data_IF_451057323859
#
_entry.id   IF_451057323859
#
_cell.length_a   1.000
_cell.length_b   1.000
_cell.length_c   1.000
_cell.angle_alpha   90.00
_cell.angle_beta   90.00
_cell.angle_gamma   90.00
#
_symmetry.space_group_name_H-M   'P 1'
#
loop_
_entity.id
_entity.type
_entity.pdbx_description
1 polymer ?
#
# COMPACT_ATOMS: atom_id res chain seq x y z
N UNK A 1 3.35 28.57 -2.57
CA UNK A 1 3.30 26.78 -2.37
C UNK A 1 4.72 26.55 -2.35
N UNK A 2 5.44 26.21 -1.50
CA UNK A 2 6.81 25.53 -1.45
C UNK A 2 7.04 24.04 -2.61
N UNK A 3 8.10 23.36 -2.89
CA UNK A 3 8.35 22.13 -3.52
C UNK A 3 7.67 21.35 -2.89
N UNK A 4 6.61 20.01 -3.35
CA UNK A 4 6.16 19.08 -2.40
C UNK A 4 7.15 18.56 -2.25
N UNK A 5 7.50 17.60 -1.33
CA UNK A 5 8.09 16.64 -0.43
C UNK A 5 8.02 15.37 -0.83
N UNK A 6 8.72 14.44 -1.93
CA UNK A 6 8.22 13.30 -2.55
C UNK A 6 9.28 12.23 -1.62
N UNK A 7 8.25 11.26 -1.47
CA UNK A 7 9.29 10.37 -0.93
C UNK A 7 8.97 8.53 -2.20
N UNK A 8 10.34 8.30 -2.42
CA UNK A 8 9.51 7.11 -3.09
C UNK A 8 10.38 5.46 -2.93
N UNK A 9 9.85 4.37 -3.02
CA UNK A 9 9.58 3.55 -2.26
C UNK A 9 10.51 2.70 -3.45
N UNK A 10 11.64 1.34 -3.34
CA UNK A 10 11.75 0.52 -4.04
C UNK A 10 12.95 -0.68 -3.42
N UNK A 11 12.23 -1.85 -3.79
CA UNK A 11 13.08 -2.75 -3.03
C UNK A 11 13.83 -3.80 -4.07
N UNK A 12 15.04 -3.74 -3.53
CA UNK A 12 16.53 -4.78 -5.06
C UNK A 12 15.78 -5.78 -5.72
N UNK A 13 15.29 -6.75 -4.48
CA UNK A 13 14.31 -8.73 -5.07
C UNK A 13 13.36 -7.97 -5.79
N UNK A 14 12.74 -6.75 -6.01
CA UNK A 14 11.15 -6.80 -6.90
C UNK A 14 11.11 -7.21 -8.49
N UNK A 15 12.70 -7.15 -8.68
CA UNK A 15 12.83 -7.06 -10.37
C UNK A 15 13.39 -8.41 -10.59
N UNK A 16 13.68 -9.31 -9.77
CA UNK A 16 14.07 -10.84 -9.62
C UNK A 16 12.78 -11.86 -9.55
N UNK A 17 11.61 -11.21 -9.12
CA UNK A 17 10.50 -12.24 -8.96
C UNK A 17 10.08 -12.84 -10.96
N UNK A 18 9.87 -13.89 -11.11
CA UNK A 18 9.43 -14.50 -12.28
C UNK A 18 8.18 -15.32 -11.97
N UNK A 19 7.00 -14.65 -12.99
CA UNK A 19 6.07 -15.30 -12.62
C UNK A 19 5.65 -16.59 -13.81
N UNK A 20 6.73 -16.96 -14.71
CA UNK A 20 6.89 -18.06 -15.27
C UNK A 20 7.13 -17.43 -16.89
N UNK A 21 7.44 -18.71 -17.68
CA UNK A 21 7.40 -18.55 -19.19
C UNK A 21 6.45 -18.66 -20.11
N UNK A 22 6.60 -17.09 -20.71
CA UNK A 22 5.25 -16.63 -21.59
C UNK A 22 4.16 -16.15 -20.88
N UNK A 23 4.54 -15.24 -19.27
CA UNK A 23 3.72 -15.02 -18.79
C UNK A 23 3.97 -13.30 -18.86
N UNK A 24 3.01 -12.59 -19.24
CA UNK A 24 3.10 -11.00 -19.23
C UNK A 24 2.79 -10.63 -18.09
N UNK A 25 3.24 -10.47 -17.32
CA UNK A 25 3.78 -9.46 -15.85
C UNK A 25 5.33 -9.89 -15.84
N UNK A 26 6.01 -8.87 -15.75
CA UNK A 26 7.54 -9.53 -15.73
C UNK A 26 7.62 -8.05 -14.89
N UNK A 27 7.72 -8.59 -13.91
CA UNK A 27 8.14 -7.34 -12.62
C UNK A 27 9.92 -6.64 -12.92
N UNK A 28 10.47 -7.39 -13.75
CA UNK A 28 11.75 -6.41 -13.90
C UNK A 28 11.39 -5.27 -15.16
N UNK A 29 9.88 -5.31 -15.27
CA UNK A 29 10.08 -3.62 -15.72
C UNK A 29 9.88 -2.39 -14.87
N UNK A 30 9.98 -2.54 -12.93
CA UNK A 30 10.16 -2.12 -12.19
C UNK A 30 11.85 -2.22 -11.75
N UNK A 31 12.47 -2.66 -12.39
CA UNK A 31 13.97 -2.42 -12.59
C UNK A 31 14.32 -1.25 -13.47
N UNK A 32 13.97 -1.63 -14.68
CA UNK A 32 13.68 -0.38 -15.59
C UNK A 32 13.37 0.91 -15.14
N UNK A 33 11.81 0.92 -14.82
CA UNK A 33 12.02 2.10 -14.11
C UNK A 33 12.66 2.83 -13.43
N UNK A 34 13.50 1.88 -12.52
CA UNK A 34 14.01 2.35 -10.93
C UNK A 34 15.58 2.80 -11.99
N UNK A 35 16.28 2.60 -12.72
CA UNK A 35 16.96 2.71 -13.59
C UNK A 35 16.82 3.81 -14.11
N UNK A 36 15.61 3.97 -14.99
CA UNK A 36 15.31 5.50 -15.46
C UNK A 36 15.56 7.15 -14.64
N UNK A 37 14.77 6.41 -13.52
CA UNK A 37 14.80 7.52 -12.31
C UNK A 37 16.52 7.47 -11.47
N UNK A 38 17.28 6.95 -11.50
CA UNK A 38 18.33 7.06 -11.25
C UNK A 38 19.33 7.81 -12.57
N UNK A 39 19.25 7.22 -13.35
CA UNK A 39 20.14 7.97 -14.83
C UNK A 39 19.39 9.08 -15.29
N UNK A 40 18.57 9.99 -15.45
CA UNK A 40 17.78 10.91 -14.82
C UNK A 40 18.07 11.74 -13.91
N UNK A 41 18.90 11.27 -12.85
CA UNK A 41 19.46 12.17 -11.14
C UNK A 41 17.64 12.61 -10.65
N UNK A 42 16.69 11.75 -11.13
CA UNK A 42 15.73 12.01 -10.62
C UNK A 42 15.43 11.44 -8.74
N UNK A 43 16.38 10.71 -8.28
CA UNK A 43 16.54 10.22 -7.03
C UNK A 43 17.37 11.86 -6.58
N UNK A 44 17.98 12.31 -6.81
CA UNK A 44 18.18 13.52 -5.83
C UNK A 44 17.26 14.84 -5.71
N UNK A 45 16.03 14.26 -6.23
CA UNK A 45 15.09 15.57 -5.95
C UNK A 45 13.70 14.52 -5.22
N UNK A 46 14.11 13.67 -4.78
CA UNK A 46 12.82 12.87 -3.90
C UNK A 46 13.78 12.20 -2.60
N UNK A 47 13.38 11.70 -1.78
CA UNK A 47 13.76 10.64 -0.38
C UNK A 47 13.56 9.60 -1.12
N UNK A 48 14.74 8.37 -0.81
CA UNK A 48 14.36 7.13 -1.58
C UNK A 48 14.58 6.36 -0.41
N UNK A 49 13.29 5.32 -0.42
CA UNK A 49 13.27 4.44 0.68
C UNK A 49 13.14 2.38 0.45
N UNK A 50 13.89 1.88 1.35
CA UNK A 50 13.45 0.63 0.56
C UNK A 50 12.61 0.30 1.31
N UNK A 51 11.16 -0.01 1.19
CA UNK A 51 10.37 -0.26 1.80
C UNK A 51 10.26 -1.86 2.80
N UNK A 52 9.60 -2.24 3.98
CA UNK A 52 9.82 -3.21 4.85
C UNK A 52 8.62 -4.05 3.87
N UNK A 53 9.27 -5.67 4.47
CA UNK A 53 8.59 -6.92 4.12
C UNK A 53 7.44 -6.69 4.85
N UNK A 54 5.72 -6.65 3.92
CA UNK A 54 4.66 -6.49 5.13
C UNK A 54 4.19 -7.59 5.43
N UNK A 55 3.97 -7.85 6.81
CA UNK A 55 3.93 -8.88 8.06
C UNK A 55 2.50 -9.78 7.29
N UNK A 56 2.71 -10.67 7.75
CA UNK A 56 1.04 -11.69 7.23
C UNK A 56 0.08 -10.98 8.32
N UNK A 57 0.06 -10.37 9.58
CA UNK A 57 -0.92 -9.53 10.30
C UNK A 57 -1.03 -8.48 9.79
N UNK A 58 -0.06 -7.94 8.90
CA UNK A 58 -0.50 -5.97 8.19
C UNK A 58 -1.48 -6.80 7.03
N UNK A 59 -1.29 -7.47 6.33
CA UNK A 59 -2.29 -7.89 4.81
C UNK A 59 -3.26 -8.59 5.62
N UNK A 60 -3.57 -9.42 6.03
CA UNK A 60 -4.90 -9.92 7.10
C UNK A 60 -5.64 -8.66 7.62
N UNK A 61 -4.75 -7.06 7.74
CA UNK A 61 -6.37 -6.10 7.73
C UNK A 61 -7.08 -6.18 6.99
N UNK A 62 -7.54 -6.56 5.33
CA UNK A 62 -8.09 -6.99 4.20
C UNK A 62 -8.18 -8.31 4.18
N UNK A 63 -7.15 -9.18 4.05
CA UNK A 63 -7.41 -10.40 3.30
C UNK A 63 -7.81 -11.26 4.64
N UNK A 64 -8.26 -12.79 4.01
CA UNK A 64 -9.12 -13.69 4.30
C UNK A 64 -7.73 -14.16 5.61
N UNK A 65 -7.89 -14.78 6.41
CA UNK A 65 -6.70 -15.32 7.38
C UNK A 65 -6.05 -16.62 6.63
N UNK A 66 -6.69 -17.48 6.31
CA UNK A 66 -7.03 -18.84 5.61
C UNK A 66 -6.19 -18.68 4.05
N UNK A 67 -6.46 -17.09 3.32
CA UNK A 67 -6.10 -17.03 2.19
C UNK A 67 -4.50 -16.79 2.49
N UNK A 68 -4.50 -16.27 3.35
CA UNK A 68 -2.56 -15.41 3.68
C UNK A 68 -2.11 -16.38 4.14
N UNK A 69 -2.76 -17.22 5.13
CA UNK A 69 -1.84 -18.83 5.77
C UNK A 69 -1.66 -19.55 4.00
N UNK A 70 -2.09 -19.95 3.29
CA UNK A 70 -1.99 -20.52 1.74
C UNK A 70 -0.67 -19.65 1.05
N UNK A 71 -0.85 -18.39 0.65
CA UNK A 71 -0.16 -17.65 -0.14
C UNK A 71 1.29 -18.20 0.60
N UNK A 72 1.97 -17.79 2.46
CA UNK A 72 2.69 -18.42 2.70
C UNK A 72 3.40 -19.58 2.83
N UNK A 73 2.96 -20.45 2.41
CA UNK A 73 3.07 -21.96 1.90
C UNK A 73 3.10 -22.49 0.29
N UNK A 74 2.70 -21.94 0.07
CA UNK A 74 2.23 -22.11 -1.78
C UNK A 74 3.80 -21.96 -2.62
N UNK A 75 4.19 -22.76 -3.24
CA UNK A 75 5.50 -22.89 -3.87
C UNK A 75 4.68 -23.34 -4.81
N UNK A 76 5.92 -23.92 -6.13
CA UNK A 76 6.06 -24.65 -6.69
C UNK A 76 6.20 -26.37 -6.86
N UNK A 77 6.83 -26.56 -5.75
CA UNK A 77 6.79 -27.90 -5.12
C UNK A 77 5.50 -28.42 -4.03
N UNK A 78 4.63 -27.46 -3.99
CA UNK A 78 3.71 -27.49 -2.80
C UNK A 78 2.52 -27.40 -3.47
N UNK A 79 2.30 -27.29 -5.10
CA UNK A 79 1.12 -26.43 -5.74
C UNK A 79 0.48 -27.82 -5.74
N UNK A 80 0.81 -28.90 -6.50
CA UNK A 80 0.06 -30.05 -6.60
C UNK A 80 -0.68 -31.01 -4.86
N UNK A 81 0.19 -30.79 -4.30
CA UNK A 81 -0.13 -31.01 -2.71
C UNK A 81 -1.19 -30.38 -1.93
N UNK A 82 -1.64 -29.00 -2.94
CA UNK A 82 -2.46 -27.98 -2.59
C UNK A 82 -3.51 -27.61 -3.14
N UNK A 83 -3.86 -28.21 -4.32
CA UNK A 83 -4.53 -28.24 -5.53
C UNK A 83 -5.79 -27.51 -4.78
N UNK A 84 -6.72 -28.25 -4.10
CA UNK A 84 -8.24 -27.74 -3.70
C UNK A 84 -7.79 -26.33 -3.40
N UNK A 85 -6.67 -25.76 -2.64
CA UNK A 85 -6.49 -24.69 -2.48
C UNK A 85 -6.33 -23.82 -3.31
N UNK A 86 -5.23 -24.33 -4.11
CA UNK A 86 -5.01 -23.34 -5.30
C UNK A 86 -6.24 -22.99 -6.28
N UNK A 87 -7.29 -24.01 -6.92
CA UNK A 87 -8.38 -23.54 -7.31
C UNK A 87 -9.34 -23.04 -6.61
N UNK A 88 -9.55 -23.23 -5.20
CA UNK A 88 -10.34 -22.20 -4.46
C UNK A 88 -9.56 -20.74 -4.70
N UNK A 89 -8.47 -20.53 -4.62
CA UNK A 89 -8.12 -19.35 -4.50
C UNK A 89 -7.69 -18.74 -5.91
N UNK A 90 -7.75 -19.54 -6.97
CA UNK A 90 -8.16 -18.73 -8.00
C UNK A 90 -6.67 -18.46 -8.44
N UNK A 91 -5.66 -19.35 -8.57
CA UNK A 91 -4.17 -19.89 -8.42
C UNK A 91 -3.67 -20.64 -9.53
N UNK A 92 -2.72 -20.77 -10.16
CA UNK A 92 -2.28 -21.76 -10.45
C UNK A 92 -2.09 -21.70 -12.63
N UNK A 93 -1.97 -23.24 -12.54
CA UNK A 93 -1.24 -23.52 -14.20
C UNK A 93 -2.95 -23.07 -15.33
N UNK A 94 -4.04 -23.06 -15.03
CA UNK A 94 -5.94 -22.78 -15.50
C UNK A 94 -6.00 -21.29 -14.51
N UNK A 95 -5.55 -20.35 -13.78
CA UNK A 95 -5.61 -18.93 -13.92
C UNK A 95 -4.72 -18.09 -14.35
N UNK A 96 -5.26 -16.84 -14.55
CA UNK A 96 -4.05 -15.73 -14.95
C UNK A 96 -2.83 -15.46 -13.93
N UNK A 97 -3.15 -16.30 -12.38
CA UNK A 97 -2.34 -16.18 -11.24
C UNK A 97 -1.38 -17.57 -11.14
N UNK A 98 -0.27 -17.44 -11.80
CA UNK A 98 0.43 -18.78 -11.18
C UNK A 98 1.16 -18.85 -9.92
N UNK A 99 1.36 -20.12 -9.57
CA UNK A 99 1.98 -20.29 -8.48
C UNK A 99 4.05 -20.01 -9.36
N UNK A 100 4.56 -19.42 -8.22
CA UNK A 100 5.74 -19.10 -8.37
C UNK A 100 6.66 -19.16 -7.43
N UNK A 101 8.00 -18.79 -7.45
CA UNK A 101 9.08 -19.24 -6.41
C UNK A 101 8.60 -17.65 -5.86
N UNK A 102 8.34 -17.97 -4.18
CA UNK A 102 8.34 -16.32 -3.65
C UNK A 102 6.90 -15.89 -4.01
N UNK A 103 6.12 -16.01 -4.66
CA UNK A 103 4.83 -15.17 -4.94
C UNK A 103 4.01 -14.26 -3.46
N UNK A 104 4.36 -14.97 -2.43
CA UNK A 104 4.04 -14.25 -0.79
C UNK A 104 5.62 -12.93 -0.77
N UNK A 105 6.67 -13.00 -1.31
CA UNK A 105 7.44 -12.29 -1.13
C UNK A 105 7.17 -11.33 -1.76
N UNK A 106 7.00 -11.71 -3.07
CA UNK A 106 7.18 -10.60 -3.85
C UNK A 106 5.06 -9.33 -3.50
N UNK A 107 4.49 -10.67 -3.03
CA UNK A 107 3.14 -9.32 -2.52
C UNK A 107 3.73 -8.69 -1.46
N UNK A 108 4.47 -9.07 -0.40
CA UNK A 108 4.81 -8.27 0.70
C UNK A 108 5.85 -7.33 0.36
N UNK A 109 7.06 -6.87 -0.66
CA UNK A 109 7.07 -5.88 -1.25
C UNK A 109 6.50 -4.64 -1.47
N UNK A 110 5.26 -5.31 -2.13
CA UNK A 110 4.38 -4.44 -2.91
C UNK A 110 3.22 -3.68 -2.13
N UNK A 111 3.07 -4.38 -0.73
CA UNK A 111 2.21 -4.28 0.44
C UNK A 111 3.21 -3.67 0.77
N UNK A 112 4.30 -4.03 1.52
CA UNK A 112 4.97 -2.64 2.36
C UNK A 112 5.57 -1.29 2.18
N UNK A 113 5.62 -1.38 0.77
CA UNK A 113 5.95 -0.23 -0.27
C UNK A 113 4.50 0.79 0.16
N UNK A 114 3.44 0.37 -0.01
CA UNK A 114 1.99 0.87 -0.14
C UNK A 114 1.54 1.43 1.52
N UNK A 115 2.32 0.78 2.19
CA UNK A 115 1.41 0.59 3.60
C UNK A 115 2.91 1.99 4.30
N UNK A 116 4.06 1.23 4.25
CA UNK A 116 4.99 2.68 4.64
C UNK A 116 4.68 4.36 3.54
N UNK A 117 3.93 4.28 2.44
CA UNK A 117 4.00 5.35 1.63
C UNK A 117 2.90 6.04 2.61
N UNK A 118 1.82 5.05 2.83
CA UNK A 118 0.62 5.67 3.52
C UNK A 118 0.71 6.24 4.81
N UNK A 119 1.67 5.45 5.63
CA UNK A 119 2.23 5.75 6.90
C UNK A 119 2.72 6.86 7.13
N UNK A 120 3.36 7.53 5.86
CA UNK A 120 4.71 8.62 5.62
C UNK A 120 2.98 9.82 5.57
N UNK A 121 2.45 9.54 4.81
CA UNK A 121 1.51 10.95 4.19
C UNK A 121 0.16 10.66 5.95
N UNK A 122 0.04 10.10 6.43
CA UNK A 122 -0.74 10.03 7.77
C UNK A 122 0.09 10.55 8.87
N UNK A 123 1.66 10.97 8.66
CA UNK A 123 2.45 11.32 9.82
C UNK A 123 2.90 12.57 9.22
N UNK A 124 2.48 13.56 8.28
CA UNK A 124 2.81 14.54 7.44
C UNK A 124 4.45 15.07 7.50
N UNK A 125 5.20 13.00 6.74
CA UNK A 125 6.73 13.26 6.57
C UNK A 125 6.75 13.74 5.03
N UNK A 126 5.67 13.35 4.53
CA UNK A 126 5.33 13.62 2.74
C UNK A 126 4.57 14.40 2.20
N UNK A 127 4.72 14.65 1.37
CA UNK A 127 3.41 15.43 0.08
C UNK A 127 2.95 14.39 -0.55
N UNK A 128 3.83 13.50 -1.39
CA UNK A 128 3.58 12.65 -2.32
C UNK A 128 4.50 11.57 -1.97
N UNK A 129 3.94 10.44 -2.30
CA UNK A 129 4.46 8.98 -2.08
C UNK A 129 4.38 8.23 -3.14
N UNK A 130 5.29 7.82 -3.29
CA UNK A 130 5.84 6.74 -5.27
C UNK A 130 6.21 5.48 -5.40
N UNK A 131 5.26 4.22 -5.54
CA UNK A 131 5.36 2.91 -4.98
C UNK A 131 5.30 2.32 -6.02
N UNK A 132 5.98 1.92 -7.02
CA UNK A 132 5.69 1.49 -8.80
C UNK A 132 5.73 -0.20 -8.43
N UNK A 133 6.10 -0.88 -7.27
CA UNK A 133 5.82 -2.54 -7.22
C UNK A 133 4.17 -2.31 -6.75
N UNK A 134 3.82 -1.49 -6.63
CA UNK A 134 2.53 -1.52 -6.11
C UNK A 134 1.32 -1.37 -7.30
N UNK A 135 -0.36 -1.41 -6.64
CA UNK A 135 -1.01 -0.82 -7.66
C UNK A 135 -1.89 -2.29 -7.84
N UNK A 136 -1.81 -3.37 -7.45
CA UNK A 136 -2.39 -4.33 -7.96
C UNK A 136 -4.31 -4.88 -7.42
N UNK A 137 -4.53 -3.88 -8.59
CA UNK A 137 -6.31 -3.66 -7.90
C UNK A 137 -6.66 -4.79 -8.10
N UNK A 138 -6.47 -5.49 -8.89
CA UNK A 138 -7.82 -6.92 -9.00
C UNK A 138 -7.62 -7.87 -7.58
N UNK A 139 -6.61 -7.69 -6.87
CA UNK A 139 -7.03 -8.82 -6.18
C UNK A 139 -7.97 -8.81 -4.87
N UNK A 140 -7.98 -9.53 -4.44
CA UNK A 140 -10.04 -10.20 -4.15
C UNK A 140 -9.70 -10.25 -2.37
N UNK A 141 -10.39 -9.87 -1.48
CA UNK A 141 -9.92 -10.62 -0.19
C UNK A 141 -10.18 -11.85 0.53
N UNK A 142 -10.13 -12.90 -0.87
CA UNK A 142 -9.76 -14.08 -0.55
C UNK A 142 -9.74 -14.80 -1.91
N UNK A 143 -9.37 -14.30 -3.11
CA UNK A 143 -8.90 -14.95 -4.24
C UNK A 143 -7.86 -13.93 -4.97
N UNK A 144 -7.08 -14.48 -5.53
CA UNK A 144 -5.86 -13.98 -6.39
C UNK A 144 -7.02 -13.28 -8.02
N UNK A 145 -6.46 -12.69 -8.64
CA UNK A 145 -7.48 -12.31 -10.15
C UNK A 145 -6.21 -11.47 -11.16
N UNK A 146 -6.43 -11.43 -12.39
CA UNK A 146 -5.60 -10.29 -12.73
C UNK A 146 -4.09 -10.42 -12.38
N UNK A 147 -3.41 -11.13 -12.19
CA UNK A 147 -1.92 -11.20 -11.39
C UNK A 147 -1.77 -10.54 -10.54
N UNK A 148 -2.88 -10.33 -9.68
CA UNK A 148 -3.06 -9.66 -8.18
C UNK A 148 -3.39 -10.57 -6.95
N UNK A 149 -2.50 -10.95 -6.19
CA UNK A 149 -2.69 -11.92 -5.48
C UNK A 149 -2.63 -10.94 -3.55
N UNK A 150 -2.62 -10.18 -3.53
CA UNK A 150 -2.77 -9.05 -2.32
C UNK A 150 -2.87 -8.00 -3.11
N UNK A 151 -3.84 -7.05 -2.69
CA UNK A 151 -4.30 -5.77 -2.84
C UNK A 151 -3.65 -4.53 -1.80
N UNK A 152 -2.83 -4.35 -2.44
CA UNK A 152 -1.80 -3.09 -1.89
C UNK A 152 -2.72 -2.13 -1.25
N UNK A 153 -3.12 -1.62 -2.59
CA UNK A 153 -4.07 -0.37 -2.56
C UNK A 153 -4.75 -0.38 -1.55
N UNK A 154 -5.55 -1.49 -1.28
CA UNK A 154 -6.83 -1.76 0.14
C UNK A 154 -6.26 -1.25 1.30
N UNK A 155 -5.09 -2.20 1.55
CA UNK A 155 -4.14 -1.89 2.74
C UNK A 155 -3.36 -0.56 2.89
N UNK A 156 -3.13 0.17 1.97
CA UNK A 156 -2.52 1.62 1.41
C UNK A 156 -3.94 2.37 2.23
N UNK A 157 -5.32 2.26 1.57
CA UNK A 157 -6.31 3.65 2.07
C UNK A 157 -6.68 3.17 3.61
N UNK A 158 -6.54 1.86 4.05
CA UNK A 158 -7.02 1.54 5.62
C UNK A 158 -6.13 2.06 6.18
N UNK A 159 -5.14 1.94 6.07
CA UNK A 159 -3.58 3.25 6.82
C UNK A 159 -4.29 4.43 6.35
N UNK A 160 -4.18 4.99 5.43
CA UNK A 160 -4.63 6.46 5.38
C UNK A 160 -6.04 6.89 6.12
N UNK A 161 -7.61 5.61 6.05
CA UNK A 161 -8.47 5.95 7.00
C UNK A 161 -8.34 6.11 8.47
N UNK A 162 -7.15 6.24 9.30
CA UNK A 162 -6.54 6.05 10.70
C UNK A 162 -7.14 7.60 10.55
N UNK A 163 -6.35 8.60 9.86
CA UNK A 163 -6.54 9.97 10.22
C UNK A 163 -7.20 10.56 8.81
N UNK A 164 -7.79 10.10 7.80
CA UNK A 164 -8.60 10.61 6.91
C UNK A 164 -9.75 10.40 6.58
N UNK A 165 -10.47 11.71 7.28
CA UNK A 165 -11.94 11.04 7.36
C UNK A 165 -12.64 10.41 5.86
N UNK A 166 -12.14 10.98 4.68
CA UNK A 166 -12.11 10.54 3.15
C UNK A 166 -11.44 10.70 2.82
N UNK A 167 -11.09 9.18 1.85
CA UNK A 167 -10.15 9.58 0.92
C UNK A 167 -10.74 9.03 -0.81
N UNK A 168 -10.13 9.84 -1.50
CA UNK A 168 -10.39 9.35 -3.03
C UNK A 168 -9.12 8.49 -3.89
N UNK A 169 -9.79 7.88 -4.43
CA UNK A 169 -9.05 6.49 -4.75
C UNK A 169 -9.40 6.81 -6.48
N UNK A 170 -7.92 7.16 -7.50
CA UNK A 170 -8.19 7.35 -9.02
C UNK A 170 -7.75 6.41 -9.62
N UNK A 171 -8.52 5.84 -10.69
CA UNK A 171 -7.45 4.67 -10.97
C UNK A 171 -7.35 4.95 -12.54
N UNK A 172 -6.33 4.75 -13.45
CA UNK A 172 -5.95 5.38 -14.57
C UNK A 172 -5.21 3.67 -15.37
N UNK A 173 -5.39 2.94 -14.89
CA UNK A 173 -5.35 1.35 -15.41
C UNK A 173 -6.25 1.04 -16.61
N UNK A 174 -5.70 0.05 -17.72
CA UNK A 174 -6.76 0.10 -18.37
C UNK A 174 -8.01 -0.89 -18.36
N UNK A 175 -8.01 -1.57 -17.21
CA UNK A 175 -8.56 -2.45 -16.50
C UNK A 175 -9.42 -1.61 -15.12
N UNK A 176 -10.49 -2.18 -15.12
CA UNK A 176 -11.12 -1.66 -13.94
C UNK A 176 -10.60 -2.22 -12.50
N UNK A 177 -10.25 -0.81 -11.47
CA UNK A 177 -9.74 -1.20 -10.25
C UNK A 177 -11.44 -2.00 -9.18
N UNK A 178 -11.70 -3.04 -9.86
CA UNK A 178 -12.46 -3.75 -9.13
C UNK A 178 -12.13 -4.54 -8.40
N UNK A 179 -11.72 -4.89 -7.37
CA UNK A 179 -10.98 -4.94 -6.07
C UNK A 179 -11.13 -4.00 -5.33
N UNK A 180 -10.40 -2.75 -5.90
CA UNK A 180 -10.57 -1.84 -5.07
C UNK A 180 -11.57 -0.92 -4.50
N UNK A 181 -12.60 -1.20 -5.49
CA UNK A 181 -13.92 -0.82 -5.95
C UNK A 181 -14.75 -1.69 -4.80
N UNK A 182 -15.10 -3.19 -5.19
CA UNK A 182 -15.52 -4.29 -4.42
C UNK A 182 -15.31 -3.85 -2.80
N UNK A 183 -14.11 -4.01 -2.46
CA UNK A 183 -13.32 -3.60 -1.21
C UNK A 183 -14.30 -2.72 -0.16
N UNK A 184 -14.71 -1.46 -0.87
CA UNK A 184 -14.97 -0.19 -0.63
C UNK A 184 -16.64 0.45 -1.18
N UNK A 185 -17.01 -0.77 -1.81
CA UNK A 185 -18.42 -0.86 -2.42
C UNK A 185 -19.94 -0.05 -1.37
N UNK A 186 -19.74 -0.54 0.30
CA UNK A 186 -20.51 0.09 0.95
C UNK A 186 -19.91 1.12 1.64
N UNK A 187 -19.02 1.89 1.57
CA UNK A 187 -18.77 3.02 2.21
C UNK A 187 -18.37 4.35 1.81
N UNK A 188 -19.09 5.04 2.36
CA UNK A 188 -18.92 6.48 1.88
C UNK A 188 -17.74 7.27 2.11
N UNK A 189 -17.01 6.65 3.32
CA UNK A 189 -15.40 7.32 3.31
C UNK A 189 -14.74 7.44 2.40
N UNK A 190 -14.82 6.21 1.25
CA UNK A 190 -14.03 5.79 0.13
C UNK A 190 -14.66 6.38 -0.97
N UNK A 191 -14.29 7.15 -1.78
CA UNK A 191 -14.08 6.91 -3.05
C UNK A 191 -13.77 6.34 -4.65
N UNK A 192 -14.33 5.68 -5.24
CA UNK A 192 -13.25 5.03 -6.23
C UNK A 192 -13.80 5.78 -7.53
N UNK A 193 -12.52 6.25 -8.18
CA UNK A 193 -13.00 6.76 -9.93
C UNK A 193 -12.00 6.02 -10.63
N UNK A 194 -12.73 5.20 -11.41
CA UNK A 194 -11.59 4.14 -12.29
C UNK A 194 -12.02 4.94 -13.77
N UNK A 195 -10.95 5.47 -14.64
CA UNK A 195 -10.95 5.47 -15.93
C UNK A 195 -10.00 4.24 -16.97
N UNK A 196 -10.97 3.69 -16.83
CA UNK A 196 -10.59 2.64 -17.48
C UNK A 196 -10.40 2.42 -19.45
N UNK A 197 -9.63 2.66 -19.78
CA UNK A 197 -9.21 2.88 -21.37
C UNK A 197 -9.04 4.80 -21.91
N UNK A 198 -7.60 5.39 -21.19
CA UNK A 198 -7.01 6.61 -21.11
C UNK A 198 -6.52 6.98 -20.09
N UNK A 199 -4.81 7.84 -20.22
CA UNK A 199 -4.53 8.09 -19.09
C UNK A 199 -3.55 9.36 -19.87
N UNK A 200 -3.24 10.06 -18.78
CA UNK A 200 -1.34 10.87 -18.28
C UNK A 200 -1.26 11.52 -16.79
N UNK A 201 -0.60 11.13 -15.96
CA UNK A 201 -0.28 12.14 -14.59
C UNK A 201 1.12 12.31 -14.60
N UNK A 202 1.42 13.79 -14.47
CA UNK A 202 2.70 14.00 -14.27
C UNK A 202 3.23 15.98 -14.76
N UNK A 203 3.71 16.93 -14.24
CA UNK A 203 3.33 17.97 -14.85
C UNK A 203 5.47 18.37 -14.97
N UNK A 204 5.67 17.79 -14.86
CA UNK A 204 7.48 18.32 -15.17
C UNK A 204 7.67 17.71 -16.50
N UNK A 205 8.45 18.15 -17.31
CA UNK A 205 9.22 18.35 -18.56
C UNK A 205 10.63 17.33 -18.51
N UNK A 206 10.32 16.08 -18.76
CA UNK A 206 11.97 15.39 -19.18
C UNK A 206 12.10 15.24 -20.26
N UNK A 207 13.02 15.30 -20.61
CA UNK A 207 13.73 14.76 -22.18
C UNK A 207 13.50 13.96 -22.29
N UNK A 208 12.57 13.64 -23.69
CA UNK A 208 12.33 12.76 -24.41
C UNK A 208 13.61 11.70 -24.84
N UNK A 209 14.72 12.13 -25.03
CA UNK A 209 15.83 11.40 -25.42
C UNK A 209 16.12 10.54 -24.14
N UNK A 210 15.95 8.93 -24.08
CA UNK A 210 16.40 8.50 -23.17
C UNK A 210 17.67 8.34 -22.86
N UNK A 211 18.72 8.53 -21.33
CA UNK A 211 20.09 8.34 -20.85
C UNK A 211 20.31 7.18 -21.05
N UNK A 212 21.51 6.62 -21.44
CA UNK A 212 22.34 5.49 -21.46
C UNK A 212 22.09 5.01 -20.23
N UNK A 213 21.74 3.44 -19.65
CA UNK A 213 21.46 2.76 -18.80
C UNK A 213 22.22 0.69 -19.34
N UNK A 214 21.73 0.31 -18.38
CA UNK A 214 22.24 -1.20 -18.30
C UNK A 214 21.31 -1.54 -19.31
N UNK A 215 19.88 -1.33 -19.45
CA UNK A 215 19.13 -1.93 -20.33
C UNK A 215 18.67 -1.22 -21.88
N UNK A 216 19.82 -0.17 -21.97
CA UNK A 216 19.19 1.33 -22.85
C UNK A 216 18.65 0.79 -24.41
N UNK A 217 19.30 -0.61 -24.23
CA UNK A 217 19.17 -1.46 -25.70
C UNK A 217 17.46 -2.06 -25.92
N UNK A 218 16.60 -1.66 -24.96
CA UNK A 218 15.62 -2.03 -24.84
C UNK A 218 14.60 -1.14 -25.49
N UNK A 219 15.59 0.04 -25.51
CA UNK A 219 14.25 1.73 -26.12
C UNK A 219 15.05 1.54 -27.51
N UNK A 220 15.59 0.59 -28.31
CA UNK A 220 15.98 0.58 -29.62
C UNK A 220 14.67 0.59 -30.78
N UNK A 221 13.82 1.63 -31.99
CA UNK A 221 15.30 1.92 -32.37
C UNK A 221 15.38 3.35 -32.28
N UNK A 222 14.51 3.99 -31.36
CA UNK A 222 14.10 4.97 -31.69
C UNK A 222 14.75 5.51 -30.30
N UNK A 223 15.17 5.16 -29.09
CA UNK A 223 15.66 5.67 -27.80
C UNK A 223 15.15 6.78 -27.47
N UNK A 224 13.55 6.83 -27.29
CA UNK A 224 12.95 7.97 -27.04
C UNK A 224 12.16 7.58 -26.05
N UNK A 225 11.41 8.41 -24.97
CA UNK A 225 10.62 8.17 -23.94
C UNK A 225 8.99 8.16 -24.41
N UNK A 226 8.83 8.80 -25.58
CA UNK A 226 7.59 9.34 -25.80
C UNK A 226 7.32 8.15 -26.91
N UNK A 227 5.84 7.65 -26.40
CA UNK A 227 5.78 6.56 -27.75
C UNK A 227 4.97 7.60 -28.62
N UNK A 228 5.20 7.89 -30.23
CA UNK A 228 4.04 8.09 -30.82
C UNK A 228 2.76 7.41 -30.99
N UNK A 229 1.53 8.25 -30.96
CA UNK A 229 0.50 7.26 -31.29
C UNK A 229 0.58 6.47 -32.52
N UNK A 230 0.07 5.28 -32.73
CA UNK A 230 -0.47 4.85 -33.75
C UNK A 230 -1.27 5.09 -34.60
N UNK A 231 -1.19 5.95 -35.58
CA UNK A 231 -1.88 6.27 -36.77
C UNK A 231 -3.04 5.30 -37.25
N UNK A 232 -2.60 4.18 -37.42
CA UNK A 232 -3.78 3.19 -38.07
C UNK A 232 -5.07 2.95 -37.25
N UNK A 233 -4.34 2.81 -35.63
CA UNK A 233 -5.20 2.51 -34.44
C UNK A 233 -6.40 4.01 -34.63
N UNK A 234 -7.70 3.11 -35.14
CA UNK A 234 -9.09 3.88 -34.61
C UNK A 234 -9.19 4.28 -33.72
N UNK A 235 -9.64 5.66 -33.39
CA UNK A 235 -10.10 6.11 -31.87
C UNK A 235 -11.45 6.43 -31.96
N UNK A 236 -12.05 5.14 -31.31
CA UNK A 236 -13.69 4.30 -30.92
C UNK A 236 -14.30 5.47 -30.29
N UNK A 237 -13.58 5.89 -29.26
CA UNK A 237 -14.18 7.14 -28.45
C UNK A 237 -14.49 8.17 -29.33
N UNK A 238 -16.21 8.49 -29.83
CA UNK A 238 -16.70 9.54 -30.33
C UNK A 238 -16.51 11.05 -29.75
N UNK A 239 -16.53 11.36 -29.40
CA UNK A 239 -16.13 13.44 -28.85
C UNK A 239 -17.90 12.87 -28.00
N UNK A 240 -18.58 12.89 -28.88
CA UNK A 240 -20.63 12.84 -28.34
C UNK A 240 -20.83 11.54 -26.83
N UNK A 241 -20.20 10.73 -27.25
CA UNK A 241 -19.76 9.72 -26.55
C UNK A 241 -19.04 9.89 -25.14
N UNK A 242 -18.40 10.91 -25.37
CA UNK A 242 -17.31 10.75 -24.00
C UNK A 242 -18.16 12.32 -23.18
N UNK A 243 -19.25 13.19 -23.89
CA UNK A 243 -20.18 14.32 -23.59
C UNK A 243 -20.59 13.31 -22.68
N UNK A 244 -21.26 12.60 -23.26
CA UNK A 244 -22.93 11.90 -22.18
C UNK A 244 -22.22 11.23 -21.32
N UNK A 245 -21.24 10.49 -21.36
CA UNK A 245 -20.83 9.77 -20.31
C UNK A 245 -20.33 10.42 -19.11
N UNK A 246 -19.88 11.76 -19.29
CA UNK A 246 -19.28 13.35 -18.28
C UNK A 246 -20.46 13.47 -17.60
N UNK A 247 -21.60 13.89 -18.75
CA UNK A 247 -22.93 14.26 -17.73
C UNK A 247 -23.51 13.46 -16.97
N UNK A 248 -23.53 12.13 -17.88
CA UNK A 248 -23.79 11.23 -16.52
C UNK A 248 -23.20 11.45 -15.13
N UNK A 249 -21.75 11.19 -15.18
CA UNK A 249 -20.81 11.56 -14.43
C UNK A 249 -21.08 12.46 -13.16
N UNK A 250 -21.27 13.58 -13.89
CA UNK A 250 -21.69 14.94 -13.22
C UNK A 250 -23.30 14.91 -12.55
N UNK A 251 -23.83 13.87 -12.92
CA UNK A 251 -25.42 13.76 -12.70
C UNK A 251 -25.57 13.41 -10.90
N UNK A 252 -24.45 12.15 -11.56
CA UNK A 252 -24.27 11.20 -10.04
C UNK A 252 -23.59 12.00 -8.82
N UNK A 253 -22.32 12.74 -9.50
CA UNK A 253 -21.53 13.48 -8.27
C UNK A 253 -22.36 14.67 -7.63
N UNK A 254 -23.93 15.42 -8.48
CA UNK A 254 -24.55 16.37 -7.70
C UNK A 254 -25.67 16.01 -6.64
N UNK A 255 -25.72 14.43 -6.61
CA UNK A 255 -26.54 13.43 -5.99
C UNK A 255 -25.63 13.75 -4.24
N UNK A 256 -23.98 13.70 -4.13
CA UNK A 256 -23.67 14.06 -3.00
C UNK A 256 -24.33 15.19 -2.08
N UNK A 257 -24.73 15.05 -1.34
CA UNK A 257 -24.40 16.02 -0.24
C UNK A 257 -23.06 16.73 -0.25
N UNK A 258 -23.37 17.92 -1.10
CA UNK A 258 -21.78 18.62 -0.41
C UNK A 258 -21.37 19.22 1.16
N UNK A 259 -20.54 18.53 0.95
CA UNK A 259 -19.83 19.03 2.41
C UNK A 259 -19.93 20.46 2.49
N UNK A 260 -20.99 20.99 3.46
CA UNK A 260 -21.70 21.96 3.58
C UNK A 260 -19.69 23.16 3.71
N UNK A 261 -20.20 23.99 2.90
CA UNK A 261 -19.13 24.89 2.31
C UNK A 261 -18.43 25.57 3.60
N UNK A 262 -17.35 24.21 4.07
CA UNK A 262 -16.23 24.77 5.19
C UNK A 262 -15.35 25.74 4.85
N UNK A 263 -15.54 27.06 5.33
CA UNK A 263 -14.31 27.70 4.91
C UNK A 263 -13.43 27.65 5.44
N UNK A 264 -11.93 27.24 4.67
CA UNK A 264 -10.71 26.68 4.40
C UNK A 264 -10.02 27.72 5.60
N UNK A 265 -10.16 27.80 7.24
CA UNK A 265 -9.83 28.00 8.49
C UNK A 265 -8.45 27.57 8.53
N UNK A 266 -7.14 28.39 8.86
CA UNK A 266 -6.20 27.96 9.46
C UNK A 266 -6.15 27.45 10.88
N UNK A 267 -6.23 25.93 11.15
CA UNK A 267 -5.85 25.26 11.87
C UNK A 267 -5.39 26.60 13.15
N UNK A 268 -5.86 26.85 13.86
CA UNK A 268 -4.46 27.21 14.97
C UNK A 268 -3.62 26.31 16.32
N UNK A 269 -2.65 27.07 16.21
CA UNK A 269 -1.12 26.32 16.55
C UNK A 269 -1.73 25.06 18.18
N UNK A 270 -2.53 25.59 18.78
CA UNK A 270 -2.99 24.92 19.91
C UNK A 270 -3.93 23.73 19.83
N UNK A 271 -4.65 23.14 18.99
CA UNK A 271 -5.04 22.17 18.71
C UNK A 271 -4.16 21.15 18.69
N UNK A 272 -3.04 21.06 18.71
CA UNK A 272 -1.93 20.31 18.99
C UNK A 272 -1.06 20.24 19.95
N UNK A 273 -1.96 20.83 21.16
CA UNK A 273 -1.21 20.92 22.33
C UNK A 273 -1.42 19.63 22.76
N UNK A 274 -0.64 18.65 22.77
CA UNK A 274 -0.54 17.21 23.34
C UNK A 274 -1.00 17.38 25.02
N UNK A 275 -1.65 16.69 25.52
CA UNK A 275 -2.08 16.82 27.07
C UNK A 275 -0.75 16.10 27.03
N UNK A 276 0.13 17.08 28.71
CA UNK A 276 1.27 16.61 28.74
C UNK A 276 1.30 14.54 29.09
N UNK A 277 2.23 14.45 28.67
CA UNK A 277 2.26 12.87 29.32
C UNK A 277 2.68 12.41 30.82
N UNK A 278 1.36 12.55 31.60
CA UNK A 278 1.28 12.35 33.08
C UNK A 278 1.86 10.94 33.52
N UNK A 279 2.31 10.19 32.76
CA UNK A 279 3.26 9.20 33.06
C UNK A 279 4.85 9.72 32.84
N UNK A 280 4.87 10.89 32.85
CA UNK A 280 6.47 11.33 32.83
C UNK A 280 6.93 11.65 34.36
N UNK A 281 6.18 12.13 35.19
CA UNK A 281 6.42 12.35 36.50
C UNK A 281 6.94 11.42 37.66
N UNK A 282 8.09 11.42 38.16
CA UNK A 282 8.80 10.49 38.74
C UNK A 282 7.73 9.56 39.40
N UNK A 283 8.14 8.17 39.83
CA UNK A 283 6.88 7.41 40.03
C UNK A 283 7.29 7.14 41.81
N UNK A 284 7.83 8.23 42.20
CA UNK A 284 7.85 8.30 44.13
C UNK A 284 7.22 9.74 44.35
N UNK A 285 6.48 10.26 43.37
CA UNK A 285 5.47 11.25 43.75
C UNK A 285 3.49 10.99 43.94
N UNK A 286 3.84 9.73 43.91
CA UNK A 286 1.51 8.96 43.89
C UNK A 286 1.62 9.26 45.28
N UNK A 287 1.08 9.77 46.08
CA UNK A 287 0.79 10.02 47.34
C UNK A 287 -1.06 10.05 47.36
N UNK A 288 -1.71 9.43 47.76
CA UNK A 288 -2.83 9.50 48.07
C UNK A 288 -4.08 9.50 47.15
N UNK A 289 -4.42 7.88 47.60
CA UNK A 289 -6.25 7.91 47.81
C UNK A 289 -7.28 8.68 46.75
N UNK A 290 -7.62 8.00 45.43
CA UNK A 290 -9.18 8.62 45.24
C UNK A 290 -10.09 7.17 45.15
N UNK A 291 -11.08 7.42 45.71
CA UNK A 291 -12.17 5.84 46.05
C UNK A 291 -12.79 5.78 44.94
N UNK A 292 -13.01 6.42 44.19
CA UNK A 292 -14.20 6.17 42.83
C UNK A 292 -13.73 5.64 41.93
N UNK A 293 -12.61 5.17 41.52
CA UNK A 293 -12.03 4.53 40.02
C UNK A 293 -12.57 2.78 40.60
N UNK A 294 -14.32 2.29 39.64
CA UNK A 294 -14.47 0.75 39.23
C UNK A 294 -13.46 0.16 38.60
N UNK A 295 -12.68 -0.91 39.17
CA UNK A 295 -11.67 -1.75 38.99
C UNK A 295 -12.26 -2.82 37.36
N UNK A 296 -11.64 -2.14 36.64
CA UNK A 296 -12.03 -3.33 35.37
C UNK A 296 -11.16 -4.83 35.42
N UNK A 297 -12.27 -5.88 35.26
CA UNK A 297 -12.01 -7.67 35.84
C UNK A 297 -10.82 -8.41 34.49
N UNK A 298 -9.66 -7.23 34.51
CA UNK A 298 -8.49 -8.24 33.62
C UNK A 298 -7.00 -7.54 34.11
N UNK A 299 -7.43 -6.88 35.11
CA UNK A 299 -5.22 -6.53 35.81
C UNK A 299 -5.51 -7.43 37.13
N UNK A 300 -4.24 -8.60 36.63
CA UNK A 300 -4.02 -8.91 37.87
C UNK A 300 -2.36 -8.13 37.75
N UNK A 301 -2.21 -8.07 39.32
CA UNK A 301 -0.91 -7.46 39.42
C UNK A 301 -0.50 -9.07 40.16
N UNK A 302 0.65 -9.27 40.33
CA UNK A 302 1.07 -10.50 41.09
C UNK A 302 2.04 -9.76 41.84
N UNK A 303 1.81 -10.06 43.20
CA UNK A 303 2.56 -8.77 44.67
C UNK A 303 3.84 -9.33 45.14
N UNK A 304 4.38 -8.43 44.80
CA UNK A 304 5.90 -8.45 45.39
C UNK A 304 5.77 -8.51 47.04
N UNK A 305 5.41 -9.37 47.84
CA UNK A 305 5.57 -9.27 49.27
C UNK A 305 6.48 -10.71 49.75
N UNK A 306 7.81 -10.76 49.51
CA UNK A 306 8.70 -11.47 50.49
C UNK A 306 10.13 -10.99 49.90
N UNK A 307 10.56 -10.05 50.47
CA UNK A 307 12.30 -9.92 50.81
C UNK A 307 12.25 -9.11 51.84
N UNK A 308 12.71 -9.82 52.98
CA UNK A 308 13.78 -9.93 53.94
C UNK A 308 13.31 -9.91 55.43
N UNK A 309 14.43 -10.63 56.07
CA UNK A 309 14.42 -11.16 57.44
C UNK A 309 15.75 -12.08 57.39
N UNK A 310 16.39 -11.03 58.44
CA UNK A 310 17.83 -12.07 58.19
C UNK A 310 18.57 -13.07 59.30
N UNK A 311 19.76 -13.46 58.92
CA UNK A 311 20.94 -13.90 59.78
C UNK A 311 20.62 -15.33 60.12
N UNK A 312 22.17 -15.62 59.67
CA UNK A 312 23.18 -16.78 60.54
C UNK A 312 22.24 -18.05 60.96
N UNK A 313 22.98 -19.12 60.63
CA UNK A 313 23.98 -20.19 61.15
C UNK A 313 24.56 -21.39 60.61
N UNK A 314 26.09 -21.27 60.22
CA UNK A 314 26.85 -22.38 60.36
C UNK A 314 26.48 -24.01 59.98
N UNK A 315 27.48 -23.96 58.93
CA UNK A 315 28.05 -25.67 59.23
C UNK A 315 27.39 -26.64 58.91
N UNK A 316 28.26 -27.30 57.58
CA UNK A 316 28.89 -28.78 57.75
C UNK A 316 28.25 -29.90 56.58
N UNK A 317 29.14 -29.94 55.59
CA UNK A 317 29.64 -31.53 55.15
C UNK A 317 28.78 -32.61 54.91
N UNK A 318 28.11 -33.59 54.34
CA UNK A 318 28.95 -34.84 53.79
C UNK A 318 28.39 -34.17 52.09
#
# INVERSE_FOLDING_TARGET
MGKPRVSYFYHPEEGNFYYGPGHPMKPHRLKLAHHLVLNYDLFRKMEVFQPHWASAEEIKAFHAADYVDFLQKVSPSTEKSMQTLVDKYNMGEFSDCPVFDGVFNFSQISAGGSLDAAYRLNQGLSDICINWAGGLHHAKKAEASGFCYINDIVLGILELLKYHARVLYIDIDVHHGDGVEEAFYVTDRVMTASFHKTSVVLEEQVSNDIPFNEYFEYYAPSFKLHLDPNPELENCNRRTYLEDIKIKVFEHLRMLKGAPSVQMQAVPPDYMAREADEDATDPESRADHDPTRRAHSAEFYANDKDTHGADDVDMAID
#
